data_IF_568469910445
#
_entry.id   IF_568469910445
#
_cell.length_a   1.000
_cell.length_b   1.000
_cell.length_c   1.000
_cell.angle_alpha   90.00
_cell.angle_beta   90.00
_cell.angle_gamma   90.00
#
_symmetry.space_group_name_H-M   'P 1'
#
loop_
_entity.id
_entity.type
_entity.pdbx_description
1 polymer ?
#
# COMPACT_ATOMS: atom_id res chain seq x y z
N UNK A 1 -17.55 -1.05 23.27
CA UNK A 1 -15.89 -1.90 23.32
C UNK A 1 -15.33 -0.99 22.54
N UNK A 2 -14.29 -0.73 22.70
CA UNK A 2 -12.86 0.09 21.79
C UNK A 2 -12.48 -1.22 21.11
N UNK A 3 -12.72 -1.50 19.86
CA UNK A 3 -11.77 -2.55 19.65
C UNK A 3 -10.70 -1.92 19.42
N UNK A 4 -9.63 -2.19 20.46
CA UNK A 4 -8.30 -2.01 20.03
C UNK A 4 -7.21 -2.75 19.04
N UNK A 5 -7.63 -2.46 17.70
CA UNK A 5 -6.88 -3.31 16.55
C UNK A 5 -5.93 -2.98 16.67
N UNK A 6 -4.52 -3.68 16.31
CA UNK A 6 -3.27 -3.24 16.55
C UNK A 6 -3.14 -2.32 14.75
N UNK A 7 -2.60 -1.45 14.99
CA UNK A 7 -1.75 -0.43 13.96
C UNK A 7 -1.57 -1.23 12.94
N UNK A 8 -1.06 -2.56 12.44
CA UNK A 8 -0.85 -2.92 11.29
C UNK A 8 -2.07 -3.85 10.79
N UNK A 9 -3.38 -3.57 11.44
CA UNK A 9 -4.49 -4.50 10.97
C UNK A 9 -4.77 -3.99 9.55
N UNK A 10 -5.21 -3.06 9.29
CA UNK A 10 -5.08 -2.03 7.94
C UNK A 10 -4.47 -2.79 6.96
N UNK A 11 -3.19 -2.80 6.99
CA UNK A 11 -2.48 -3.47 6.21
C UNK A 11 -2.03 -5.36 5.73
N UNK A 12 -2.76 -5.67 6.84
CA UNK A 12 -2.78 -7.24 6.95
C UNK A 12 -4.17 -7.73 6.15
N UNK A 13 -5.20 -6.73 5.97
CA UNK A 13 -6.41 -6.79 5.63
C UNK A 13 -7.07 -6.52 3.79
N UNK A 14 -5.53 -5.37 3.41
CA UNK A 14 -5.83 -4.98 2.16
C UNK A 14 -4.46 -6.40 1.47
N UNK A 15 -4.00 -7.04 2.28
CA UNK A 15 -2.80 -7.31 1.61
C UNK A 15 -3.30 -9.33 1.74
N UNK A 16 -4.42 -9.27 2.37
CA UNK A 16 -4.86 -10.18 2.06
C UNK A 16 -5.91 -10.18 1.04
N UNK A 17 -6.78 -9.22 0.86
CA UNK A 17 -7.84 -8.87 -0.26
C UNK A 17 -7.15 -8.65 -1.55
N UNK A 18 -5.79 -8.20 -1.67
CA UNK A 18 -5.20 -7.97 -2.93
C UNK A 18 -4.63 -9.77 -3.44
N UNK A 19 -3.67 -10.21 -2.26
CA UNK A 19 -3.57 -11.70 -2.85
C UNK A 19 -4.58 -12.37 -2.85
N UNK A 20 -6.30 -12.52 -2.36
CA UNK A 20 -7.60 -13.14 -2.75
C UNK A 20 -7.71 -12.75 -4.04
N UNK A 21 -7.45 -11.87 -4.71
CA UNK A 21 -7.78 -11.09 -5.80
C UNK A 21 -6.88 -11.53 -6.95
N UNK A 22 -4.97 -11.74 -6.97
CA UNK A 22 -4.73 -12.04 -7.66
C UNK A 22 -4.89 -13.39 -7.95
N UNK A 23 -5.29 -14.67 -6.51
CA UNK A 23 -5.19 -15.72 -7.15
C UNK A 23 -6.70 -16.15 -7.77
N UNK A 24 -7.65 -14.94 -7.39
CA UNK A 24 -8.89 -15.81 -7.66
C UNK A 24 -9.39 -15.38 -9.08
N UNK A 25 -8.85 -13.94 -9.37
CA UNK A 25 -9.48 -13.02 -10.36
C UNK A 25 -8.21 -12.99 -11.42
N UNK A 26 -7.17 -13.64 -11.31
CA UNK A 26 -5.76 -13.66 -12.23
C UNK A 26 -6.18 -13.75 -14.12
N UNK A 27 -7.44 -14.69 -14.17
CA UNK A 27 -7.82 -15.12 -15.38
C UNK A 27 -8.70 -14.04 -16.10
N UNK A 28 -8.79 -13.09 -15.71
CA UNK A 28 -10.25 -12.23 -15.91
C UNK A 28 -9.48 -10.68 -15.50
N UNK A 29 -8.55 -10.56 -14.95
CA UNK A 29 -7.92 -9.39 -14.43
C UNK A 29 -6.68 -9.19 -16.06
N UNK A 30 -6.87 -7.39 -16.31
CA UNK A 30 -5.60 -7.38 -17.44
C UNK A 30 -4.55 -6.94 -16.78
N UNK A 31 -3.29 -7.27 -17.72
CA UNK A 31 -1.70 -7.53 -17.37
C UNK A 31 -1.75 -5.82 -16.75
N UNK A 32 -1.93 -5.04 -16.35
CA UNK A 32 -1.49 -3.60 -15.99
C UNK A 32 -1.97 -4.09 -14.59
N UNK A 33 -3.34 -4.54 -14.05
CA UNK A 33 -3.44 -4.84 -12.75
C UNK A 33 -2.83 -5.62 -12.06
N UNK A 34 -2.65 -6.80 -12.85
CA UNK A 34 -1.78 -8.09 -12.44
C UNK A 34 -0.31 -7.66 -12.14
N UNK A 35 0.49 -6.45 -12.88
CA UNK A 35 1.37 -6.14 -12.57
C UNK A 35 1.64 -5.09 -11.64
N UNK A 36 0.51 -4.36 -11.17
CA UNK A 36 -0.01 -3.58 -10.19
C UNK A 36 0.01 -4.86 -8.51
N UNK A 37 -0.12 -5.64 -9.25
CA UNK A 37 -0.55 -6.32 -7.72
C UNK A 37 0.53 -6.77 -7.28
N UNK A 38 0.91 -7.46 -8.38
CA UNK A 38 2.53 -8.13 -7.85
C UNK A 38 3.73 -6.85 -7.46
N UNK A 39 3.81 -6.01 -8.11
CA UNK A 39 4.55 -5.12 -7.53
C UNK A 39 4.08 -4.46 -5.73
N UNK A 40 2.65 -4.45 -5.77
CA UNK A 40 2.62 -4.19 -4.43
C UNK A 40 3.19 -4.88 -3.39
N UNK A 41 2.48 -6.04 -3.76
CA UNK A 41 3.50 -7.73 -3.54
C UNK A 41 4.63 -7.35 -2.82
N UNK A 42 5.35 -7.27 -3.44
CA UNK A 42 7.18 -7.00 -3.85
C UNK A 42 7.69 -5.98 -2.72
N UNK A 43 7.07 -4.91 -2.64
CA UNK A 43 7.35 -3.83 -1.92
C UNK A 43 7.55 -4.19 -0.43
N UNK A 44 8.56 -2.99 0.38
CA UNK A 44 8.85 -3.39 1.64
C UNK A 44 7.64 -2.73 2.51
N UNK A 45 7.84 -3.60 3.66
CA UNK A 45 6.30 -3.17 4.46
C UNK A 45 5.84 -1.68 4.69
N UNK A 46 7.05 -0.87 5.01
CA UNK A 46 7.15 0.65 5.40
C UNK A 46 6.65 1.12 3.94
N UNK A 47 6.70 0.70 2.68
CA UNK A 47 6.30 1.37 1.37
C UNK A 47 4.64 0.82 1.36
N UNK A 48 4.44 -0.26 1.97
CA UNK A 48 2.82 -0.56 1.44
C UNK A 48 2.17 -0.04 2.62
N UNK A 49 2.19 0.31 4.13
CA UNK A 49 1.76 1.05 4.76
C UNK A 49 1.60 2.65 4.27
N UNK A 50 2.90 3.30 4.20
CA UNK A 50 2.62 4.61 2.99
C UNK A 50 1.36 4.58 2.22
N UNK A 51 1.61 3.83 0.83
CA UNK A 51 0.70 3.38 -0.13
C UNK A 51 -0.99 3.31 0.44
N UNK A 52 -1.20 2.48 1.05
CA UNK A 52 -2.63 2.60 1.83
C UNK A 52 -2.77 3.79 2.77
N UNK A 53 -2.07 4.22 3.36
CA UNK A 53 -1.86 5.46 3.82
C UNK A 53 -2.16 6.74 2.66
N UNK A 54 -1.60 6.49 1.91
CA UNK A 54 -2.09 7.80 0.83
C UNK A 54 -3.29 7.39 -0.16
N UNK A 55 -3.39 5.93 -0.25
CA UNK A 55 -4.63 5.80 -0.96
C UNK A 55 -6.18 5.95 -0.08
N UNK A 56 -5.95 6.06 0.96
CA UNK A 56 -7.43 6.31 2.10
C UNK A 56 -7.19 7.90 2.52
N UNK A 57 -6.66 9.05 1.76
CA UNK A 57 -6.72 10.27 1.98
C UNK A 57 -7.55 10.55 0.53
N UNK A 58 -7.82 11.61 0.52
CA UNK A 58 -8.40 12.38 -0.34
C UNK A 58 -8.24 13.66 -1.27
N UNK A 59 -6.97 13.49 -1.32
CA UNK A 59 -6.38 14.55 -2.02
C UNK A 59 -5.40 14.07 -2.64
N UNK A 60 -5.75 14.92 -4.32
CA UNK A 60 -4.41 14.53 -4.92
C UNK A 60 -2.95 14.56 -4.70
N UNK A 61 -2.67 15.62 -4.12
CA UNK A 61 -1.13 16.46 -4.05
C UNK A 61 -0.92 15.78 -2.42
N UNK A 62 0.26 15.44 -2.10
CA UNK A 62 0.91 15.10 -1.07
C UNK A 62 2.00 16.18 -0.52
N UNK A 63 2.18 16.90 0.15
CA UNK A 63 3.80 17.00 0.62
C UNK A 63 4.44 16.16 1.79
N UNK A 64 5.44 15.65 1.63
CA UNK A 64 6.63 15.03 2.14
C UNK A 64 6.46 15.81 3.89
N UNK A 65 6.67 16.67 3.53
CA UNK A 65 6.88 17.07 5.00
C UNK A 65 5.53 17.12 6.41
N UNK A 66 4.81 16.89 5.51
CA UNK A 66 2.95 16.69 6.04
C UNK A 66 2.60 15.14 6.41
N UNK A 67 3.42 14.51 5.70
CA UNK A 67 3.35 13.02 5.63
C UNK A 67 4.16 12.66 7.25
N UNK A 68 3.71 12.63 8.45
CA UNK A 68 4.16 12.11 10.00
C UNK A 68 3.13 10.62 10.17
N UNK A 69 3.85 9.64 10.06
CA UNK A 69 3.00 8.30 10.59
C UNK A 69 4.55 7.69 11.80
N UNK A 70 4.15 7.70 12.19
CA UNK A 70 4.89 6.61 13.43
C UNK A 70 5.37 5.36 13.30
N UNK A 71 4.64 4.47 12.52
CA UNK A 71 4.71 3.21 12.38
C UNK A 71 5.67 2.68 10.75
N UNK A 72 6.22 4.34 10.57
CA UNK A 72 7.26 4.22 8.54
C UNK A 72 8.63 4.60 9.82
N UNK A 73 9.93 4.15 9.29
CA UNK A 73 10.60 4.47 9.77
C UNK A 73 11.59 6.03 8.97
N UNK A 74 11.22 5.66 7.92
CA UNK A 74 11.61 6.76 6.60
C UNK A 74 11.04 6.59 5.89
N UNK A 75 9.92 7.64 5.31
CA UNK A 75 8.98 8.11 4.30
C UNK A 75 9.72 7.94 2.80
N UNK A 76 10.53 8.83 2.99
CA UNK A 76 11.58 9.08 2.02
C UNK A 76 12.03 7.99 1.25
N UNK A 77 12.69 6.93 2.34
CA UNK A 77 12.72 5.51 1.40
C UNK A 77 11.95 4.97 1.14
N UNK A 78 10.77 4.71 2.07
CA UNK A 78 9.82 4.31 1.89
C UNK A 78 8.84 4.21 0.30
N UNK A 79 9.17 5.68 -0.28
CA UNK A 79 8.62 6.50 -1.31
C UNK A 79 9.30 5.41 -2.86
N UNK A 80 10.82 5.55 -2.74
CA UNK A 80 11.70 5.09 -3.84
C UNK A 80 11.02 3.73 -3.99
N UNK A 81 10.84 2.91 -3.74
CA UNK A 81 10.09 1.70 -4.19
C UNK A 81 8.69 1.86 -4.64
N UNK A 82 8.15 2.67 -4.64
CA UNK A 82 6.65 3.12 -4.72
C UNK A 82 6.45 3.73 -6.05
N UNK A 83 7.63 4.78 -5.85
CA UNK A 83 7.64 5.17 -7.17
C UNK A 83 8.99 4.43 -8.87
N UNK A 84 9.18 3.24 -7.93
CA UNK A 84 9.80 2.35 -8.97
C UNK A 84 8.62 1.52 -9.74
N UNK A 85 7.83 1.01 -8.78
CA UNK A 85 6.74 0.57 -9.05
C UNK A 85 5.89 1.35 -10.14
N UNK A 86 5.81 2.61 -10.21
CA UNK A 86 4.87 3.38 -11.02
C UNK A 86 3.34 3.35 -10.31
N UNK A 87 3.76 3.53 -8.64
CA UNK A 87 2.57 3.40 -7.67
C UNK A 87 1.79 5.09 -7.26
N UNK A 88 2.61 5.78 -7.52
CA UNK A 88 2.81 7.74 -7.17
C UNK A 88 3.58 8.30 -7.92
#
# INVERSE_FOLDING_TARGET
MSTDLPESYYLDNVTTLFTHVENVYSDILDVDYLGFLKCFSALPEDSKKLYIRLLNRNNEWYRLSKLDYSEIDSITEAIQPLQACDLI
#
